data_IF_065023348290
#
_entry.id   IF_065023348290
#
_cell.length_a   1.000
_cell.length_b   1.000
_cell.length_c   1.000
_cell.angle_alpha   90.00
_cell.angle_beta   90.00
_cell.angle_gamma   90.00
#
_symmetry.space_group_name_H-M   'P 1'
#
loop_
_entity.id
_entity.type
_entity.pdbx_description
1 polymer ?
#
# COMPACT_ATOMS: atom_id res chain seq x y z
N UNK A 1 -11.89 73.14 -21.61
CA UNK A 1 -13.20 73.94 -21.97
C UNK A 1 -14.32 72.16 -22.25
N UNK A 2 -14.43 71.79 -21.28
CA UNK A 2 -15.43 72.46 -19.68
C UNK A 2 -15.45 71.12 -18.71
N UNK A 3 -15.92 71.32 -18.03
CA UNK A 3 -15.86 70.52 -16.83
C UNK A 3 -17.31 70.71 -16.11
N UNK A 4 -17.72 69.36 -15.47
CA UNK A 4 -18.65 69.36 -14.66
C UNK A 4 -20.16 69.09 -14.98
N UNK A 5 -21.39 68.43 -14.65
CA UNK A 5 -22.00 67.88 -13.15
C UNK A 5 -22.70 66.58 -13.51
N UNK A 6 -22.19 65.23 -12.84
CA UNK A 6 -22.97 65.70 -11.62
C UNK A 6 -24.23 65.23 -11.07
N UNK A 7 -24.77 64.21 -10.23
CA UNK A 7 -26.41 64.12 -9.41
C UNK A 7 -26.70 62.61 -9.70
N UNK A 8 -26.67 61.92 -8.57
CA UNK A 8 -28.20 61.11 -7.92
C UNK A 8 -28.80 60.04 -8.25
N UNK A 9 -28.77 59.08 -7.84
CA UNK A 9 -29.97 58.62 -6.53
C UNK A 9 -31.14 57.83 -7.06
N UNK A 10 -31.21 56.65 -7.24
CA UNK A 10 -31.48 55.57 -5.58
C UNK A 10 -33.06 55.37 -5.60
N UNK A 11 -33.26 54.14 -5.16
CA UNK A 11 -34.49 53.28 -4.60
C UNK A 11 -35.40 52.93 -5.68
N UNK A 12 -35.55 51.44 -5.26
CA UNK A 12 -36.45 50.70 -5.59
C UNK A 12 -36.58 49.62 -5.19
N UNK A 13 -36.79 48.86 -3.84
CA UNK A 13 -36.82 47.99 -3.32
C UNK A 13 -38.20 47.21 -3.65
N UNK A 14 -38.24 45.62 -4.03
CA UNK A 14 -39.36 44.72 -4.02
C UNK A 14 -38.59 43.27 -4.05
N UNK A 15 -38.69 42.80 -2.92
CA UNK A 15 -39.26 41.65 -2.21
C UNK A 15 -39.62 40.70 -2.90
N UNK A 16 -39.27 39.47 -2.16
CA UNK A 16 -39.60 37.87 -2.20
C UNK A 16 -40.57 37.37 -3.30
N UNK A 17 -40.15 36.12 -3.92
CA UNK A 17 -40.59 34.72 -3.61
C UNK A 17 -40.31 34.12 -4.82
N UNK A 18 -39.92 32.79 -5.19
CA UNK A 18 -39.49 31.93 -5.65
C UNK A 18 -39.96 31.50 -6.95
N UNK A 19 -39.03 30.90 -8.02
CA UNK A 19 -39.31 30.04 -8.76
C UNK A 19 -38.56 30.67 -9.94
N UNK A 20 -37.70 29.65 -9.92
CA UNK A 20 -36.25 30.34 -11.17
C UNK A 20 -36.80 28.45 -12.33
N UNK A 21 -37.02 28.85 -13.34
CA UNK A 21 -37.49 28.17 -14.75
C UNK A 21 -35.88 26.91 -14.76
N UNK A 22 -36.25 25.59 -14.92
CA UNK A 22 -35.41 24.62 -15.73
C UNK A 22 -34.86 25.60 -16.86
N UNK A 23 -33.61 25.50 -16.88
CA UNK A 23 -33.16 25.96 -17.97
C UNK A 23 -31.72 25.00 -17.59
N UNK A 24 -32.27 23.94 -18.51
CA UNK A 24 -30.55 22.77 -19.18
C UNK A 24 -29.58 22.83 -19.33
N UNK A 25 -28.66 23.91 -19.16
CA UNK A 25 -27.31 24.20 -19.67
C UNK A 25 -27.10 22.71 -19.99
N UNK A 26 -26.88 21.77 -20.49
CA UNK A 26 -25.95 20.42 -21.25
C UNK A 26 -24.58 21.37 -21.77
N UNK A 27 -23.93 21.32 -20.96
CA UNK A 27 -23.02 21.62 -20.56
C UNK A 27 -21.83 20.15 -21.85
N UNK A 28 -21.53 20.31 -22.72
CA UNK A 28 -21.09 19.22 -23.95
C UNK A 28 -19.73 18.46 -23.26
N UNK A 29 -18.72 18.85 -22.54
CA UNK A 29 -17.62 18.04 -22.55
C UNK A 29 -18.04 17.59 -20.53
N UNK A 30 -18.52 16.33 -20.87
CA UNK A 30 -18.03 15.81 -20.06
C UNK A 30 -16.98 14.70 -20.64
N UNK A 31 -15.59 14.94 -20.50
CA UNK A 31 -14.68 14.09 -20.67
C UNK A 31 -14.95 13.35 -19.36
N UNK A 32 -15.15 12.19 -19.70
CA UNK A 32 -15.62 11.15 -19.04
C UNK A 32 -13.78 10.44 -18.58
N UNK A 33 -13.03 10.87 -18.04
CA UNK A 33 -11.60 10.36 -17.56
C UNK A 33 -11.26 8.98 -17.38
N UNK A 34 -11.22 8.27 -18.27
CA UNK A 34 -11.53 6.88 -18.43
C UNK A 34 -9.93 6.06 -17.72
N UNK A 35 -10.28 6.09 -16.52
CA UNK A 35 -9.22 6.00 -15.20
C UNK A 35 -10.39 4.96 -14.18
N UNK A 36 -9.96 3.92 -14.82
CA UNK A 36 -9.76 2.86 -13.32
C UNK A 36 -11.25 1.77 -13.17
N UNK A 37 -10.91 0.29 -14.45
CA UNK A 37 -11.09 -0.89 -13.85
C UNK A 37 -12.67 -1.47 -14.61
N UNK A 38 -13.02 -2.23 -15.36
CA UNK A 38 -14.01 -2.83 -15.44
C UNK A 38 -13.17 -4.54 -15.55
N UNK A 39 -12.50 -4.69 -14.94
CA UNK A 39 -11.64 -5.99 -14.26
C UNK A 39 -12.95 -6.00 -13.34
N UNK A 40 -13.27 -7.60 -13.95
CA UNK A 40 -14.57 -8.48 -12.69
C UNK A 40 -14.01 -8.42 -11.20
N UNK A 41 -14.33 -8.02 -10.94
CA UNK A 41 -13.98 -7.86 -8.87
C UNK A 41 -14.13 -8.34 -8.58
N UNK A 42 -12.81 -9.60 -8.05
CA UNK A 42 -12.68 -10.61 -7.56
C UNK A 42 -12.78 -10.72 -6.17
N UNK A 43 -13.82 -10.34 -5.77
CA UNK A 43 -13.82 -10.55 -4.01
C UNK A 43 -13.97 -11.50 -2.86
N UNK A 44 -13.42 -11.65 -2.24
CA UNK A 44 -13.35 -12.66 -1.12
C UNK A 44 -13.82 -12.08 -0.18
N UNK A 45 -14.68 -12.48 0.45
CA UNK A 45 -15.22 -12.82 2.28
C UNK A 45 -13.74 -12.71 3.44
N UNK A 46 -12.93 -13.17 3.01
CA UNK A 46 -11.94 -13.77 3.74
C UNK A 46 -10.90 -12.11 4.00
N UNK A 47 -11.28 -11.74 2.91
CA UNK A 47 -10.40 -10.41 2.78
C UNK A 47 -8.85 -10.09 2.22
N UNK A 48 -8.29 -11.61 2.61
CA UNK A 48 -6.85 -11.69 2.13
C UNK A 48 -6.83 -11.30 1.01
N UNK A 49 -6.77 -11.82 -0.05
CA UNK A 49 -6.95 -11.29 -1.33
C UNK A 49 -7.26 -9.64 -1.40
N UNK A 50 -8.07 -8.77 -0.88
CA UNK A 50 -8.17 -7.82 -0.73
C UNK A 50 -7.22 -7.03 -0.35
N UNK A 51 -6.40 -7.46 0.77
CA UNK A 51 -5.23 -7.08 1.42
C UNK A 51 -4.01 -6.99 0.72
N UNK A 52 -3.37 -8.29 0.26
CA UNK A 52 -2.43 -8.40 -0.32
C UNK A 52 -2.34 -8.42 -1.83
N UNK A 53 -3.23 -8.25 -2.86
CA UNK A 53 -3.70 -8.59 -3.99
C UNK A 53 -3.44 -9.41 -4.77
N UNK A 54 -3.16 -10.64 -3.97
CA UNK A 54 -2.71 -12.65 -4.44
C UNK A 54 -3.94 -12.89 -4.20
N UNK A 55 -4.34 -13.92 -5.40
CA UNK A 55 -5.70 -14.82 -4.94
C UNK A 55 -5.26 -15.55 -3.92
N UNK A 56 -6.47 -15.72 -2.93
CA UNK A 56 -6.76 -16.15 -1.47
C UNK A 56 -7.02 -17.91 -1.71
N UNK A 57 -7.18 -19.06 -0.99
CA UNK A 57 -7.53 -20.47 -1.81
C UNK A 57 -9.10 -20.49 -1.63
N UNK A 58 -9.73 -19.62 -1.17
CA UNK A 58 -10.84 -19.40 -1.69
C UNK A 58 -10.99 -18.33 -3.23
N UNK A 59 -10.75 -17.66 -3.57
CA UNK A 59 -10.56 -17.03 -4.93
C UNK A 59 -10.11 -18.08 -5.85
N UNK A 60 -9.30 -18.68 -5.58
CA UNK A 60 -8.46 -19.66 -6.14
C UNK A 60 -9.45 -20.86 -6.54
N UNK A 61 -10.23 -20.89 -5.36
CA UNK A 61 -11.60 -22.23 -5.74
C UNK A 61 -12.36 -21.70 -6.55
N UNK A 62 -12.97 -20.66 -6.39
CA UNK A 62 -13.74 -19.68 -6.95
C UNK A 62 -13.83 -19.16 -8.64
N UNK A 63 -12.20 -18.93 -8.74
CA UNK A 63 -11.64 -18.79 -10.03
C UNK A 63 -12.15 -20.16 -10.92
N UNK A 64 -11.11 -21.37 -10.24
CA UNK A 64 -11.35 -22.63 -11.31
C UNK A 64 -12.37 -22.98 -11.18
N UNK A 65 -13.78 -23.01 -10.14
CA UNK A 65 -15.15 -23.29 -10.53
C UNK A 65 -15.90 -22.50 -11.70
N UNK A 66 -15.54 -21.53 -12.00
CA UNK A 66 -15.93 -20.54 -13.08
C UNK A 66 -15.29 -20.35 -14.52
N UNK A 67 -13.99 -22.01 -14.42
CA UNK A 67 -13.05 -21.85 -15.21
C UNK A 67 -11.95 -20.67 -15.87
N UNK A 68 -11.94 -20.10 -14.92
CA UNK A 68 -11.22 -18.61 -15.08
C UNK A 68 -9.41 -18.56 -14.75
N UNK A 69 -8.29 -18.39 -14.87
CA UNK A 69 -7.22 -18.20 -14.93
C UNK A 69 -6.66 -17.91 -13.57
N UNK A 70 -6.82 -18.77 -12.54
CA UNK A 70 -6.44 -17.41 -10.89
C UNK A 70 -5.35 -16.75 -10.96
N UNK A 71 -4.34 -17.02 -12.22
CA UNK A 71 -3.29 -15.86 -12.46
C UNK A 71 -3.63 -14.69 -13.12
N UNK A 72 -4.70 -14.31 -13.86
CA UNK A 72 -5.50 -12.73 -13.80
C UNK A 72 -5.82 -11.99 -13.03
N UNK A 73 -6.35 -12.85 -11.72
CA UNK A 73 -6.00 -11.97 -10.59
C UNK A 73 -5.17 -11.46 -9.98
N UNK A 74 -3.97 -11.94 -10.00
CA UNK A 74 -2.80 -11.25 -8.75
C UNK A 74 -2.60 -9.79 -9.30
N UNK A 75 -2.44 -9.14 -8.75
CA UNK A 75 -2.14 -7.41 -8.51
C UNK A 75 -0.92 -7.02 -9.36
N UNK A 76 -1.17 -6.39 -10.23
CA UNK A 76 -0.12 -5.88 -11.05
C UNK A 76 1.00 -5.54 -10.10
N UNK A 77 1.14 -5.16 -9.51
CA UNK A 77 2.68 -5.27 -8.49
C UNK A 77 3.40 -6.49 -8.16
N UNK A 78 3.04 -7.61 -8.54
CA UNK A 78 3.62 -9.10 -8.00
C UNK A 78 3.76 -9.52 -9.43
N UNK A 79 3.32 -8.60 -11.04
CA UNK A 79 3.66 -9.25 -12.44
C UNK A 79 5.01 -9.35 -13.17
N UNK A 80 5.46 -9.80 -13.69
CA UNK A 80 6.72 -10.11 -14.25
C UNK A 80 7.15 -8.48 -14.64
N UNK A 81 6.12 -7.91 -15.77
CA UNK A 81 6.00 -6.85 -16.32
C UNK A 81 6.82 -5.51 -15.37
N UNK A 82 5.93 -5.31 -14.17
CA UNK A 82 6.44 -4.67 -12.98
C UNK A 82 7.65 -4.35 -12.21
N UNK A 83 7.95 -5.97 -11.90
CA UNK A 83 9.41 -6.20 -11.59
C UNK A 83 10.38 -5.68 -12.54
N UNK A 84 10.59 -6.16 -13.82
CA UNK A 84 11.20 -5.95 -14.51
C UNK A 84 11.44 -4.45 -14.86
N UNK A 85 10.17 -3.55 -14.84
CA UNK A 85 10.53 -1.75 -14.92
C UNK A 85 10.81 -1.35 -13.75
N UNK A 86 10.76 -2.09 -12.39
CA UNK A 86 11.00 -1.69 -11.28
C UNK A 86 12.82 -1.67 -11.54
N UNK A 87 13.25 -3.28 -12.01
CA UNK A 87 14.82 -3.44 -12.14
C UNK A 87 15.57 -2.93 -13.06
N UNK A 88 14.83 -2.51 -13.94
CA UNK A 88 15.61 -1.58 -15.50
C UNK A 88 16.50 -0.78 -15.09
N UNK A 89 16.79 -0.43 -13.90
CA UNK A 89 18.23 0.44 -13.59
C UNK A 89 19.59 -0.69 -13.86
N UNK A 90 20.68 0.13 -14.33
CA UNK A 90 21.80 -1.15 -13.81
C UNK A 90 22.53 -1.14 -12.80
N UNK A 91 22.00 -2.81 -12.89
CA UNK A 91 22.97 -3.35 -11.39
C UNK A 91 24.38 -3.32 -11.72
N UNK A 92 24.95 -2.52 -10.38
CA UNK A 92 26.50 -2.01 -10.90
C UNK A 92 26.88 -3.30 -9.91
N UNK A 93 28.11 -3.53 -10.40
CA UNK A 93 28.85 -4.95 -10.24
C UNK A 93 29.14 -4.64 -8.47
N UNK A 94 29.61 -5.30 -7.28
CA UNK A 94 30.02 -4.96 -6.55
C UNK A 94 31.52 -4.01 -7.05
N UNK A 95 32.13 -3.24 -5.71
CA UNK A 95 33.36 -2.65 -6.48
C UNK A 95 33.93 -3.70 -5.96
N UNK A 96 35.59 -3.89 -6.77
CA UNK A 96 36.64 -4.46 -5.99
C UNK A 96 36.92 -3.67 -4.66
N UNK A 97 37.17 -4.55 -3.57
CA UNK A 97 37.55 -3.94 -2.42
C UNK A 97 38.96 -3.25 -1.97
N UNK A 98 39.65 -3.34 -3.45
CA UNK A 98 41.24 -2.52 -3.79
C UNK A 98 40.39 -1.23 -4.52
N UNK A 99 39.53 -1.69 -4.98
CA UNK A 99 39.26 0.11 -5.74
C UNK A 99 38.45 0.92 -4.79
N UNK A 100 38.02 0.54 -3.73
CA UNK A 100 36.91 1.08 -2.53
C UNK A 100 38.04 2.27 -2.03
N UNK A 101 37.70 3.38 -1.85
CA UNK A 101 38.59 4.38 -0.70
C UNK A 101 37.64 4.20 0.35
N UNK A 102 38.33 4.16 1.73
CA UNK A 102 37.89 3.57 2.69
C UNK A 102 38.49 4.71 3.77
N UNK A 103 37.74 5.62 4.18
CA UNK A 103 37.97 6.54 5.12
C UNK A 103 39.25 6.14 6.17
N UNK A 104 40.30 6.96 6.88
CA UNK A 104 40.90 6.22 8.22
C UNK A 104 39.94 6.14 9.45
N UNK A 105 39.10 6.92 9.48
CA UNK A 105 38.27 6.86 10.64
C UNK A 105 37.25 5.67 10.38
N UNK A 106 37.20 4.86 9.58
CA UNK A 106 36.31 3.74 9.24
C UNK A 106 37.28 2.96 9.25
N UNK A 107 38.31 2.44 8.81
CA UNK A 107 39.15 1.65 8.73
C UNK A 107 39.82 1.53 10.03
N UNK A 108 39.65 2.53 10.97
CA UNK A 108 40.21 1.94 12.12
C UNK A 108 39.29 1.49 13.01
N UNK A 109 37.98 1.48 12.79
CA UNK A 109 36.97 1.18 13.78
C UNK A 109 37.27 -0.67 14.02
N UNK A 110 36.98 -0.84 15.26
CA UNK A 110 36.78 -1.92 15.82
C UNK A 110 35.40 -2.21 16.06
N UNK A 111 35.12 -2.92 14.86
CA UNK A 111 33.64 -3.51 14.99
C UNK A 111 33.98 -4.41 15.81
N UNK A 112 32.86 -4.37 16.87
CA UNK A 112 32.77 -5.58 18.25
C UNK A 112 31.61 -6.19 17.70
N UNK A 113 31.44 -7.37 17.75
CA UNK A 113 30.58 -8.56 17.38
C UNK A 113 29.36 -8.01 18.59
N UNK A 114 27.86 -8.09 18.19
CA UNK A 114 27.02 -7.72 19.14
C UNK A 114 27.15 -8.84 20.48
N UNK A 115 26.81 -7.88 21.41
CA UNK A 115 26.81 -8.80 23.00
C UNK A 115 25.67 -9.94 22.98
N UNK A 116 25.05 -10.11 22.19
CA UNK A 116 23.57 -10.96 22.15
C UNK A 116 24.23 -12.50 21.58
N UNK A 117 24.17 -13.43 22.57
CA UNK A 117 23.76 -14.77 22.05
C UNK A 117 22.92 -14.86 21.75
N UNK A 118 23.04 -15.83 19.86
CA UNK A 118 21.81 -16.54 19.19
C UNK A 118 21.22 -17.55 20.30
N UNK A 119 20.32 -17.53 20.15
CA UNK A 119 19.00 -18.46 21.14
C UNK A 119 19.33 -19.55 20.83
N UNK A 120 19.85 -20.77 21.39
CA UNK A 120 19.55 -22.18 20.98
C UNK A 120 18.73 -22.33 20.02
N UNK A 121 18.49 -22.59 18.90
CA UNK A 121 17.86 -22.71 17.86
C UNK A 121 16.71 -23.77 18.17
N UNK A 122 16.84 -25.02 18.51
CA UNK A 122 16.34 -25.69 19.10
C UNK A 122 15.78 -25.49 20.38
N UNK A 123 14.14 -25.68 21.13
CA UNK A 123 13.83 -25.46 22.24
C UNK A 123 14.08 -26.53 23.64
N UNK A 124 14.58 -26.11 24.22
CA UNK A 124 14.98 -26.98 25.45
C UNK A 124 14.62 -28.02 26.04
N UNK A 125 14.87 -28.97 25.65
CA UNK A 125 14.57 -30.30 26.03
C UNK A 125 13.19 -30.30 27.74
N UNK A 126 13.67 -29.61 28.35
CA UNK A 126 13.54 -29.76 29.75
C UNK A 126 12.01 -28.39 29.22
N UNK A 127 10.78 -28.64 29.52
CA UNK A 127 9.61 -27.99 29.52
C UNK A 127 9.57 -26.54 30.99
N UNK A 128 9.80 -25.18 30.24
CA UNK A 128 9.45 -24.04 31.27
C UNK A 128 8.20 -24.30 31.82
N UNK A 129 8.24 -24.18 33.00
CA UNK A 129 6.85 -24.15 33.64
C UNK A 129 6.33 -22.91 34.17
N UNK A 130 5.04 -22.69 34.26
CA UNK A 130 4.74 -20.78 34.50
C UNK A 130 4.75 -20.83 36.23
N UNK A 131 4.03 -19.88 36.46
CA UNK A 131 4.83 -19.66 38.02
C UNK A 131 4.13 -19.95 38.79
N UNK A 132 2.91 -20.58 38.79
CA UNK A 132 1.64 -21.75 39.17
C UNK A 132 2.38 -22.45 39.29
N UNK A 133 3.00 -23.38 38.19
CA UNK A 133 3.45 -24.79 38.35
C UNK A 133 3.87 -25.76 39.40
N UNK A 134 3.51 -26.35 40.51
CA UNK A 134 4.20 -27.17 41.20
C UNK A 134 4.90 -28.24 40.50
N UNK A 135 6.50 -28.29 40.94
CA UNK A 135 7.18 -29.33 40.26
C UNK A 135 6.81 -30.76 41.50
N UNK A 136 5.93 -31.61 40.69
CA UNK A 136 5.85 -32.57 40.97
C UNK A 136 7.51 -33.68 40.77
N UNK A 137 7.28 -34.16 42.55
CA UNK A 137 7.95 -34.96 42.12
C UNK A 137 8.00 -36.25 41.56
N UNK A 138 9.19 -36.87 40.76
CA UNK A 138 9.17 -37.97 40.13
C UNK A 138 9.56 -39.09 41.03
N UNK A 139 7.92 -40.16 41.09
CA UNK A 139 8.63 -41.05 42.30
C UNK A 139 9.77 -42.05 42.31
N UNK A 140 10.83 -42.08 43.39
CA UNK A 140 11.51 -42.78 42.70
C UNK A 140 10.89 -44.31 43.25
N UNK A 141 10.64 -45.12 41.59
CA UNK A 141 10.76 -46.55 42.05
C UNK A 141 11.89 -47.33 42.50
#
# INVERSE_FOLDING_TARGET
MENIEEASNNIGVKSSDQLADTENHSDPNQEEDPSLDNSSQMSCTCLEFQKVGIPCRHAIAAAMFRDLQHSEFVADAYLKKTWNETTKGVTLPVPDPQDLFIPPEVSDLIMLPPKTKRTPGRPPTKRKRSAGEIPVRPNLI
#
